data_IF_879662184639
#
_entry.id   IF_879662184639
#
_cell.length_a   1.000
_cell.length_b   1.000
_cell.length_c   1.000
_cell.angle_alpha   90.00
_cell.angle_beta   90.00
_cell.angle_gamma   90.00
#
_symmetry.space_group_name_H-M   'P 1'
#
loop_
_entity.id
_entity.type
_entity.pdbx_description
1 polymer ?
#
# COMPACT_ATOMS: atom_id res chain seq x y z
N UNK A 1 -23.94 -18.59 -7.46
CA UNK A 1 -23.48 -19.26 -6.73
C UNK A 1 -22.71 -17.91 -5.70
N UNK A 2 -23.39 -17.34 -4.67
CA UNK A 2 -23.04 -16.18 -3.72
C UNK A 2 -21.83 -16.51 -2.81
N UNK A 3 -20.46 -16.05 -3.17
CA UNK A 3 -19.54 -16.18 -2.26
C UNK A 3 -18.58 -14.47 -2.90
N UNK A 4 -19.38 -13.38 -2.26
CA UNK A 4 -18.45 -11.70 -2.20
C UNK A 4 -18.99 -10.97 -1.18
N UNK A 5 -19.35 -11.62 -0.17
CA UNK A 5 -20.34 -10.27 1.02
C UNK A 5 -19.69 -10.95 2.05
N UNK A 6 -19.18 -12.70 2.45
CA UNK A 6 -18.97 -13.42 3.57
C UNK A 6 -17.62 -12.90 3.82
N UNK A 7 -16.56 -12.79 2.65
CA UNK A 7 -14.88 -12.80 3.03
C UNK A 7 -15.25 -11.10 3.04
N UNK A 8 -15.70 -10.03 2.99
CA UNK A 8 -15.49 -8.57 3.31
C UNK A 8 -15.97 -8.39 4.52
N UNK A 9 -17.55 -9.62 4.98
CA UNK A 9 -17.62 -9.39 6.65
C UNK A 9 -17.03 -9.88 7.45
N UNK A 10 -16.47 -11.20 6.97
CA UNK A 10 -14.84 -12.19 7.80
C UNK A 10 -13.81 -11.23 7.94
N UNK A 11 -13.11 -10.32 7.10
CA UNK A 11 -12.20 -9.75 7.44
C UNK A 11 -12.73 -8.42 8.14
N UNK A 12 -13.97 -7.45 8.36
CA UNK A 12 -14.48 -6.62 8.63
C UNK A 12 -14.73 -7.34 10.64
N UNK A 13 -15.27 -8.19 10.36
CA UNK A 13 -15.25 -8.75 11.78
C UNK A 13 -14.29 -9.51 12.53
N UNK A 14 -12.88 -9.74 11.92
CA UNK A 14 -11.62 -9.65 12.19
C UNK A 14 -10.92 -8.92 12.89
N UNK A 15 -11.21 -7.57 12.66
CA UNK A 15 -10.47 -6.68 12.89
C UNK A 15 -10.85 -5.76 13.21
N UNK A 16 -12.18 -5.61 13.72
CA UNK A 16 -13.07 -4.45 15.17
C UNK A 16 -13.04 -2.88 14.79
N UNK A 17 -12.46 -2.77 13.58
CA UNK A 17 -11.94 -1.41 13.16
C UNK A 17 -12.73 -1.10 11.71
N UNK A 18 -13.97 -0.29 12.15
CA UNK A 18 -14.41 0.45 11.52
C UNK A 18 -13.38 1.32 9.90
N UNK A 19 -14.25 0.98 8.66
CA UNK A 19 -13.72 1.47 7.81
C UNK A 19 -13.03 3.23 7.75
N UNK A 20 -14.31 3.43 8.48
CA UNK A 20 -14.68 5.05 9.16
C UNK A 20 -13.67 5.39 10.17
N UNK A 21 -13.30 4.82 11.03
CA UNK A 21 -12.14 5.19 11.97
C UNK A 21 -10.74 5.30 11.08
N UNK A 22 -10.55 4.98 10.16
CA UNK A 22 -9.31 5.46 9.29
C UNK A 22 -9.16 6.16 8.55
N UNK A 23 -10.25 6.78 8.48
CA UNK A 23 -10.61 8.01 7.40
C UNK A 23 -10.82 9.38 8.17
N UNK A 24 -11.06 9.34 9.33
CA UNK A 24 -11.37 10.08 10.65
C UNK A 24 -10.90 10.16 11.66
N UNK A 25 -9.58 9.40 11.97
CA UNK A 25 -8.64 9.75 13.69
C UNK A 25 -7.93 10.90 13.14
N UNK A 26 -8.48 11.99 13.49
CA UNK A 26 -7.55 13.73 13.48
C UNK A 26 -7.64 13.37 14.98
N UNK A 27 -6.12 12.68 15.26
CA UNK A 27 -5.23 12.37 16.64
C UNK A 27 -4.10 13.66 16.33
N UNK A 28 -4.09 15.20 16.54
CA UNK A 28 -3.06 15.49 17.40
C UNK A 28 -2.04 14.57 17.99
N UNK A 29 -1.51 13.70 17.70
CA UNK A 29 0.03 13.29 17.89
C UNK A 29 1.17 14.13 16.70
N UNK A 30 2.17 14.62 17.53
CA UNK A 30 3.56 14.71 17.20
C UNK A 30 3.54 13.09 17.15
N UNK A 31 3.60 11.92 16.33
CA UNK A 31 4.08 10.81 16.85
C UNK A 31 4.03 9.91 16.03
N UNK A 32 5.12 9.98 15.19
CA UNK A 32 5.96 8.83 13.90
C UNK A 32 5.22 8.68 12.94
N UNK A 33 5.65 9.59 11.97
CA UNK A 33 5.47 8.99 10.36
C UNK A 33 5.41 7.54 9.67
N UNK A 34 6.35 6.89 10.40
CA UNK A 34 6.88 5.44 10.44
C UNK A 34 5.77 4.51 10.80
N UNK A 35 4.75 4.69 11.20
CA UNK A 35 3.79 3.72 11.94
C UNK A 35 2.89 3.67 10.96
N UNK A 36 2.55 4.92 10.18
CA UNK A 36 1.27 4.76 8.96
C UNK A 36 1.61 4.26 7.68
N UNK A 37 3.11 4.53 7.54
CA UNK A 37 3.91 3.23 6.08
C UNK A 37 4.21 2.26 6.63
N UNK A 38 4.79 1.99 7.81
CA UNK A 38 4.69 0.64 7.93
C UNK A 38 3.04 -0.23 7.88
N UNK A 39 2.33 0.27 8.46
CA UNK A 39 1.08 -0.32 8.08
C UNK A 39 0.01 -0.67 6.90
N UNK A 40 0.76 0.97 5.93
CA UNK A 40 0.04 0.79 4.20
C UNK A 40 0.88 -0.48 3.49
N UNK A 41 2.16 -0.78 4.01
CA UNK A 41 3.21 -1.89 3.67
C UNK A 41 2.84 -3.10 4.26
N UNK A 42 2.17 -3.25 5.25
CA UNK A 42 1.88 -4.38 6.17
C UNK A 42 1.04 -4.85 5.42
N UNK A 43 -0.63 -4.27 5.07
CA UNK A 43 -1.01 -4.23 4.32
C UNK A 43 -1.21 -4.88 2.95
N UNK A 44 -0.50 -4.41 2.45
CA UNK A 44 0.02 -4.31 0.81
C UNK A 44 0.51 -5.49 0.43
N UNK A 45 1.47 -6.21 1.60
CA UNK A 45 2.30 -7.37 1.90
C UNK A 45 1.34 -8.65 2.57
N UNK A 46 -0.15 -8.36 3.10
CA UNK A 46 -0.61 -9.37 3.90
C UNK A 46 -1.79 -9.92 2.95
N UNK A 47 -2.36 -8.71 1.56
CA UNK A 47 -3.01 -8.72 0.77
C UNK A 47 -2.18 -10.23 -0.69
N UNK A 48 -0.96 -9.40 -1.30
CA UNK A 48 -0.50 -9.93 -1.94
C UNK A 48 0.09 -12.00 -1.11
N UNK A 49 0.19 -11.62 0.08
CA UNK A 49 0.84 -13.08 0.75
C UNK A 49 -0.49 -13.90 0.60
N UNK A 50 -1.81 -13.33 0.75
CA UNK A 50 -3.22 -14.16 1.13
C UNK A 50 -3.08 -14.57 -0.72
N UNK A 51 -3.10 -13.63 -1.44
CA UNK A 51 -3.74 -13.84 -2.98
C UNK A 51 -2.79 -15.12 -3.69
N UNK A 52 -0.79 -14.80 -3.18
CA UNK A 52 0.17 -16.09 -3.44
C UNK A 52 -0.94 -17.57 -3.14
N UNK A 53 -1.21 -17.29 -2.05
CA UNK A 53 -1.57 -18.93 -1.35
C UNK A 53 -3.03 -19.51 -1.60
N UNK A 54 -3.87 -18.48 -2.04
CA UNK A 54 -5.45 -18.48 -2.78
C UNK A 54 -5.71 -19.01 -3.92
N UNK A 55 -4.58 -17.81 -4.93
CA UNK A 55 -5.36 -17.85 -6.04
C UNK A 55 -4.10 -19.17 -6.90
N UNK A 56 -4.66 -20.04 -7.26
CA UNK A 56 -3.78 -21.60 -8.89
C UNK A 56 -3.44 -20.45 -9.93
N UNK A 57 -2.70 -19.58 -9.99
CA UNK A 57 -2.06 -18.80 -10.85
C UNK A 57 -1.15 -19.86 -11.72
N UNK A 58 -0.80 -19.31 -13.13
CA UNK A 58 0.28 -20.27 -13.93
C UNK A 58 1.73 -19.69 -13.05
N UNK A 59 2.65 -20.14 -13.41
CA UNK A 59 3.69 -20.09 -12.59
C UNK A 59 4.44 -19.10 -13.49
N UNK A 60 4.35 -18.61 -14.28
CA UNK A 60 5.12 -16.83 -14.60
C UNK A 60 3.97 -15.87 -13.74
N UNK A 61 2.90 -16.51 -13.25
CA UNK A 61 2.16 -15.10 -12.74
C UNK A 61 2.67 -15.35 -11.46
N UNK A 62 2.97 -16.51 -10.63
CA UNK A 62 3.70 -16.44 -9.53
C UNK A 62 4.84 -16.07 -9.00
N UNK A 63 5.40 -15.94 -10.19
CA UNK A 63 6.89 -15.57 -10.20
C UNK A 63 6.79 -14.04 -10.34
N UNK A 64 5.86 -13.56 -10.85
CA UNK A 64 5.26 -11.87 -10.56
C UNK A 64 4.96 -11.43 -8.95
N UNK A 65 4.22 -12.55 -8.82
CA UNK A 65 3.84 -12.12 -7.45
C UNK A 65 4.65 -11.76 -6.26
N UNK A 66 6.06 -12.73 -6.63
CA UNK A 66 7.34 -13.07 -5.62
C UNK A 66 7.40 -11.68 -6.23
N UNK A 67 8.00 -10.88 -7.10
CA UNK A 67 8.95 -9.91 -7.52
C UNK A 67 7.57 -8.65 -6.64
N UNK A 68 6.42 -8.52 -6.65
CA UNK A 68 5.69 -7.28 -6.74
C UNK A 68 5.16 -7.72 -4.86
N UNK A 69 5.86 -8.55 -3.83
CA UNK A 69 5.47 -8.73 -2.76
C UNK A 69 7.11 -8.49 -1.75
N UNK A 70 8.11 -8.94 -3.00
CA UNK A 70 9.49 -8.81 -2.45
C UNK A 70 9.85 -6.62 -2.62
N UNK A 71 8.63 -5.84 -3.16
CA UNK A 71 9.31 -4.41 -2.63
C UNK A 71 8.46 -4.40 -1.76
N UNK A 72 7.17 -4.38 -1.12
CA UNK A 72 6.62 -3.70 0.12
C UNK A 72 8.25 -4.47 1.33
N UNK A 73 8.25 -5.66 1.25
CA UNK A 73 9.61 -6.42 1.91
C UNK A 73 10.31 -5.98 1.99
N UNK A 74 11.17 -5.43 0.80
CA UNK A 74 12.55 -4.49 0.43
C UNK A 74 12.41 -3.01 0.99
N UNK A 75 10.73 -2.27 0.97
CA UNK A 75 10.60 -0.52 1.66
C UNK A 75 10.92 -0.93 3.31
N UNK A 76 10.18 -1.88 3.63
CA UNK A 76 10.25 -1.77 5.10
C UNK A 76 11.61 -1.66 5.74
N UNK A 77 13.17 -2.39 5.00
CA UNK A 77 14.15 -2.04 5.14
C UNK A 77 15.15 -0.60 5.59
N UNK A 78 14.63 0.57 4.81
CA UNK A 78 14.66 1.53 4.46
C UNK A 78 14.08 2.41 5.89
N UNK A 79 12.80 2.26 6.17
CA UNK A 79 11.73 2.33 6.66
C UNK A 79 12.34 1.69 8.09
N UNK A 80 12.63 0.88 8.20
CA UNK A 80 13.37 0.06 10.01
C UNK A 80 14.48 0.95 10.54
N UNK A 81 16.00 0.75 9.04
CA UNK A 81 17.13 1.78 9.07
C UNK A 81 17.04 3.38 9.37
N UNK A 82 15.69 3.78 8.71
CA UNK A 82 15.28 5.38 9.62
C UNK A 82 15.23 5.25 11.42
N UNK A 83 14.07 3.94 11.63
CA UNK A 83 13.62 3.85 12.56
C UNK A 83 14.94 3.61 13.42
N UNK A 84 15.50 3.21 13.19
CA UNK A 84 16.66 2.37 14.03
C UNK A 84 17.82 3.95 14.11
N UNK A 85 18.18 5.08 13.83
CA UNK A 85 18.80 6.15 13.46
C UNK A 85 19.90 5.81 13.05
N UNK A 86 19.86 5.18 11.71
CA UNK A 86 21.02 4.33 10.92
C UNK A 86 21.20 5.19 10.10
N UNK A 87 19.89 5.52 9.49
CA UNK A 87 19.93 5.96 8.20
C UNK A 87 19.09 7.62 8.22
N UNK A 88 19.65 8.57 7.23
CA UNK A 88 19.56 10.28 7.31
C UNK A 88 18.00 9.81 6.79
N UNK A 89 17.22 10.28 7.48
CA UNK A 89 15.34 10.47 7.42
C UNK A 89 15.50 10.95 5.88
N UNK A 90 16.30 12.25 5.54
CA UNK A 90 16.05 12.72 4.25
C UNK A 90 16.55 11.87 2.85
N UNK A 91 17.11 10.50 3.22
CA UNK A 91 17.83 9.87 2.08
C UNK A 91 16.32 8.46 2.37
N UNK A 92 16.15 7.79 3.53
CA UNK A 92 15.37 6.79 3.42
C UNK A 92 13.82 7.34 3.24
N UNK A 93 13.30 8.51 3.51
CA UNK A 93 11.83 8.77 2.64
C UNK A 93 11.70 9.02 1.36
N UNK A 94 12.58 9.78 0.66
CA UNK A 94 12.72 9.55 -1.02
C UNK A 94 12.89 7.86 -1.31
N UNK A 95 13.51 7.33 -0.93
CA UNK A 95 13.34 5.89 -1.40
C UNK A 95 12.10 5.41 -0.88
N UNK A 96 11.45 5.04 -0.12
CA UNK A 96 10.28 4.68 0.11
C UNK A 96 9.31 5.37 -0.51
N UNK A 97 9.38 6.39 -0.86
CA UNK A 97 8.00 6.90 -2.16
C UNK A 97 8.57 6.70 -3.20
N UNK A 98 9.28 6.51 -3.83
CA UNK A 98 9.44 5.94 -4.98
C UNK A 98 9.21 5.06 -5.29
N UNK A 99 9.92 3.89 -4.35
CA UNK A 99 9.57 2.41 -4.34
C UNK A 99 8.08 2.48 -4.23
N UNK A 100 7.00 2.99 -3.52
CA UNK A 100 5.57 2.84 -3.14
C UNK A 100 5.22 3.35 -4.27
N UNK A 101 5.42 4.31 -5.10
CA UNK A 101 4.84 4.93 -6.28
C UNK A 101 5.40 4.04 -7.31
N UNK A 102 6.75 3.36 -7.50
CA UNK A 102 7.14 2.07 -9.06
C UNK A 102 6.20 0.62 -8.29
N UNK A 103 6.06 0.76 -7.23
CA UNK A 103 5.14 -0.89 -6.84
C UNK A 103 3.38 0.22 -7.27
N UNK A 104 3.13 0.91 -7.33
CA UNK A 104 1.69 1.62 -7.88
C UNK A 104 1.60 1.30 -8.87
N UNK A 105 2.78 1.84 -10.11
CA UNK A 105 2.87 1.95 -11.37
C UNK A 105 2.73 0.23 -12.05
N UNK A 106 3.39 -0.16 -11.48
CA UNK A 106 3.52 -1.64 -12.07
C UNK A 106 2.45 -2.63 -11.48
N UNK A 107 1.89 -2.72 -10.28
CA UNK A 107 0.58 -2.97 -9.97
C UNK A 107 -0.91 -2.57 -11.19
N UNK A 108 -0.67 -1.51 -10.96
CA UNK A 108 -1.64 -1.15 -12.13
C UNK A 108 -1.52 -1.84 -13.32
N UNK A 109 -0.34 -1.32 -13.93
CA UNK A 109 0.68 -1.42 -15.32
C UNK A 109 0.25 -2.96 -15.53
N UNK A 110 1.02 -3.77 -14.98
CA UNK A 110 0.19 -5.11 -15.04
C UNK A 110 -0.74 -5.67 -15.27
N UNK A 111 -2.07 -4.89 -14.32
CA UNK A 111 -3.59 -5.34 -14.37
C UNK A 111 -3.88 -5.12 -15.40
N UNK A 112 -3.17 -3.85 -16.19
CA UNK A 112 -4.16 -3.35 -17.24
C UNK A 112 -3.77 -4.04 -18.87
N UNK A 113 -2.69 -4.34 -18.63
CA UNK A 113 -2.01 -5.45 -19.61
C UNK A 113 -2.36 -6.89 -19.34
N UNK A 114 -2.62 -7.32 -18.12
CA UNK A 114 -2.92 -8.78 -18.11
C UNK A 114 -1.51 -9.64 -18.27
N UNK A 115 -0.64 -9.00 -17.85
CA UNK A 115 0.67 -9.29 -18.38
C UNK A 115 1.24 -11.37 -18.04
N UNK A 116 0.60 -11.59 -17.31
CA UNK A 116 0.62 -13.20 -17.39
C UNK A 116 -0.39 -13.79 -18.00
N UNK A 117 -1.39 -13.42 -18.26
CA UNK A 117 -3.09 -14.14 -18.02
C UNK A 117 -3.58 -14.90 -16.23
N UNK A 118 -3.49 -13.70 -15.95
CA UNK A 118 -3.02 -14.20 -14.40
C UNK A 118 -4.18 -14.31 -13.35
N UNK A 119 -5.60 -14.96 -14.50
CA UNK A 119 -7.01 -14.56 -13.85
C UNK A 119 -7.46 -13.89 -13.46
N UNK A 120 -8.60 -13.39 -13.22
CA UNK A 120 -9.20 -12.20 -12.86
C UNK A 120 -9.60 -11.80 -11.70
N UNK A 121 -9.20 -13.14 -10.66
CA UNK A 121 -8.84 -12.49 -9.05
C UNK A 121 -7.78 -11.66 -8.89
N UNK A 122 -6.58 -12.26 -9.27
CA UNK A 122 -5.14 -11.69 -9.51
C UNK A 122 -4.94 -10.14 -9.77
N UNK A 123 -6.06 -10.06 -11.17
CA UNK A 123 -5.84 -9.02 -11.99
C UNK A 123 -6.53 -7.73 -11.19
N UNK A 124 -7.39 -7.84 -10.06
CA UNK A 124 -8.36 -7.02 -9.41
C UNK A 124 -7.36 -6.69 -8.09
N UNK A 125 -6.82 -8.05 -7.77
CA UNK A 125 -5.78 -7.48 -6.00
C UNK A 125 -4.66 -7.01 -6.73
N UNK A 126 -3.98 -6.88 -8.04
CA UNK A 126 -2.60 -6.09 -8.03
C UNK A 126 -3.74 -4.86 -7.92
N UNK A 127 -4.55 -4.09 -8.75
CA UNK A 127 -5.49 -3.04 -9.15
C UNK A 127 -5.59 -2.43 -7.92
N UNK A 128 -6.05 -2.78 -7.22
CA UNK A 128 -6.74 -2.34 -5.71
C UNK A 128 -5.28 -2.01 -4.97
N UNK A 129 -4.10 -3.13 -4.77
CA UNK A 129 -2.74 -2.86 -4.34
C UNK A 129 -2.41 -1.45 -4.99
N UNK A 130 -2.37 -1.28 -6.25
CA UNK A 130 -1.66 -0.32 -7.14
C UNK A 130 -2.42 1.15 -6.74
N UNK A 131 -3.86 1.24 -6.73
CA UNK A 131 -4.57 2.39 -6.20
C UNK A 131 -4.39 2.82 -4.65
N UNK A 132 -4.42 1.73 -3.48
CA UNK A 132 -3.90 1.77 -2.39
C UNK A 132 -2.31 2.64 -2.16
N UNK A 133 -1.71 2.00 -2.70
CA UNK A 133 -0.50 2.69 -3.01
C UNK A 133 -0.19 4.19 -3.73
N UNK A 134 -1.01 4.03 -4.78
CA UNK A 134 -0.96 5.66 -5.33
C UNK A 134 -1.98 6.83 -4.85
N UNK A 135 -2.95 5.97 -4.17
CA UNK A 135 -3.68 7.14 -3.12
C UNK A 135 -3.06 7.29 -1.96
N UNK A 136 -2.76 6.81 -1.56
CA UNK A 136 -1.36 7.13 0.06
C UNK A 136 -0.68 8.14 -0.68
N UNK A 137 0.29 7.84 -1.89
CA UNK A 137 1.30 9.09 -2.12
C UNK A 137 0.17 10.45 -2.77
N UNK A 138 -0.86 10.29 -3.10
CA UNK A 138 -1.53 11.64 -3.73
C UNK A 138 -2.07 12.32 -2.30
N UNK A 139 -2.60 11.38 -1.19
CA UNK A 139 -3.26 11.96 -0.18
C UNK A 139 -1.80 12.66 0.65
N UNK A 140 -0.46 12.45 0.80
CA UNK A 140 0.71 13.17 1.65
C UNK A 140 0.86 14.74 0.04
N UNK A 141 0.79 13.70 -0.89
CA UNK A 141 0.87 15.63 -1.56
C UNK A 141 -0.32 16.64 -1.38
N UNK A 142 -1.23 16.41 -1.76
CA UNK A 142 -2.75 16.79 -1.67
C UNK A 142 -2.69 17.57 -0.02
N UNK A 143 -2.09 17.09 0.91
CA UNK A 143 -2.03 17.25 2.41
C UNK A 143 -0.91 18.78 2.43
N UNK A 144 0.20 18.59 1.92
CA UNK A 144 0.91 19.55 1.65
C UNK A 144 0.80 20.67 0.84
N UNK A 145 -0.18 20.27 -0.25
CA UNK A 145 -0.48 21.29 -1.27
C UNK A 145 -1.42 22.33 -0.24
N UNK A 146 -2.48 21.88 0.08
CA UNK A 146 -3.89 22.36 1.17
C UNK A 146 -3.09 23.34 2.31
N UNK A 147 -1.97 22.76 2.88
CA UNK A 147 -1.01 23.51 3.85
C UNK A 147 -0.68 24.73 3.35
N UNK A 148 0.33 24.55 2.31
CA UNK A 148 0.53 25.77 1.69
C UNK A 148 0.18 26.57 0.98
N UNK A 149 -1.64 26.16 0.62
CA UNK A 149 -2.42 27.69 0.27
C UNK A 149 -2.88 28.15 1.33
N UNK A 150 -3.64 27.77 2.55
CA UNK A 150 -3.45 27.87 3.26
C UNK A 150 -2.47 29.19 4.27
N UNK A 151 -1.61 28.79 4.27
CA UNK A 151 -0.24 29.57 5.01
C UNK A 151 0.07 30.48 4.01
N UNK A 152 0.12 30.46 2.40
CA UNK A 152 -0.28 31.82 1.93
C UNK A 152 -1.63 32.93 1.84
N UNK A 153 -2.68 32.03 1.99
CA UNK A 153 -3.87 33.01 2.48
C UNK A 153 -3.84 33.62 3.73
N UNK A 154 -3.05 33.17 5.14
CA UNK A 154 -3.29 33.91 6.22
C UNK A 154 -1.80 34.71 6.35
N UNK A 155 -1.25 35.36 5.10
CA UNK A 155 -0.04 36.05 5.18
C UNK A 155 -0.55 37.47 4.26
#
# INVERSE_FOLDING_TARGET
MSIRIDTLVRIANFYQVPVDQLLFTRSHSKGNINKSQKHILGILFMILIIERFTVDAPPAARGWIDILVLIPALLYLPLLLVNRNWLISRIGLPIYTAGLFLFGVLGIGSSVINLFSMGPGFQTSCFICGLIALGYLGKTKIKYLVWRIRKAATS
#
